data_IF_766009111418
#
_entry.id   IF_766009111418
#
_cell.length_a   1.000
_cell.length_b   1.000
_cell.length_c   1.000
_cell.angle_alpha   90.00
_cell.angle_beta   90.00
_cell.angle_gamma   90.00
#
_symmetry.space_group_name_H-M   'P 1'
#
loop_
_entity.id
_entity.type
_entity.pdbx_description
1 polymer ?
#
# COMPACT_ATOMS: atom_id res chain seq x y z
N UNK A 1 18.31 20.59 -30.36
CA UNK A 1 17.35 20.02 -29.34
C UNK A 1 16.02 20.52 -29.33
N UNK A 2 14.84 20.33 -30.15
CA UNK A 2 13.95 21.55 -29.88
C UNK A 2 13.04 20.41 -28.43
N UNK A 3 12.79 20.75 -27.46
CA UNK A 3 11.85 20.12 -26.07
C UNK A 3 10.51 21.16 -26.64
N UNK A 4 9.82 19.77 -27.45
CA UNK A 4 8.14 19.96 -27.34
C UNK A 4 7.54 20.38 -25.85
N UNK A 5 7.15 21.55 -25.71
CA UNK A 5 6.39 21.61 -24.53
C UNK A 5 4.94 21.96 -24.59
N UNK A 6 4.53 20.62 -24.12
CA UNK A 6 2.97 20.68 -24.38
C UNK A 6 2.52 21.53 -23.53
N UNK A 7 1.69 22.67 -24.08
CA UNK A 7 0.88 23.71 -23.52
C UNK A 7 -0.39 23.03 -23.55
N UNK A 8 -0.57 23.35 -21.47
CA UNK A 8 -2.28 23.05 -20.83
C UNK A 8 -2.55 24.22 -20.85
N UNK A 9 -4.19 24.26 -21.91
CA UNK A 9 -4.85 25.20 -22.33
C UNK A 9 -6.05 25.68 -20.88
N UNK A 10 -5.81 27.22 -20.70
CA UNK A 10 -6.02 27.80 -18.83
C UNK A 10 -7.07 27.99 -18.90
N UNK A 11 -8.30 27.60 -19.63
CA UNK A 11 -9.71 28.06 -19.83
C UNK A 11 -10.80 27.54 -18.53
N UNK A 12 -10.31 26.38 -17.47
CA UNK A 12 -11.01 26.36 -16.86
C UNK A 12 -10.40 26.30 -15.42
N UNK A 13 -10.49 27.49 -15.12
CA UNK A 13 -9.92 27.50 -13.41
C UNK A 13 -10.59 26.74 -12.42
N UNK A 14 -10.71 25.87 -11.48
CA UNK A 14 -10.78 25.74 -10.33
C UNK A 14 -9.37 25.93 -9.35
N UNK A 15 -8.64 26.84 -9.17
CA UNK A 15 -7.23 26.85 -8.28
C UNK A 15 -8.21 26.81 -7.04
N UNK A 16 -8.26 25.80 -5.99
CA UNK A 16 -8.07 25.87 -4.38
C UNK A 16 -6.39 25.26 -4.13
N UNK A 17 -5.69 26.14 -3.48
CA UNK A 17 -4.46 25.75 -2.62
C UNK A 17 -2.97 24.78 -3.05
N UNK A 18 -2.21 25.43 -2.95
CA UNK A 18 -1.11 24.86 -3.06
C UNK A 18 -0.42 23.97 -3.81
N UNK A 19 -0.48 24.33 -5.15
CA UNK A 19 0.32 23.46 -6.40
C UNK A 19 0.83 22.10 -6.67
N UNK A 20 -0.31 21.61 -6.93
CA UNK A 20 -0.02 20.34 -7.62
C UNK A 20 -0.85 20.10 -8.89
N UNK A 21 -0.42 20.55 -10.27
CA UNK A 21 -1.70 20.32 -11.51
C UNK A 21 -1.99 18.83 -11.28
N UNK A 22 -3.40 18.86 -11.09
CA UNK A 22 -3.93 17.05 -11.08
C UNK A 22 -4.14 16.79 -12.80
N UNK A 23 -3.99 17.57 -13.61
CA UNK A 23 -3.78 17.10 -15.00
C UNK A 23 -2.61 16.22 -15.15
N UNK A 24 -1.30 16.67 -14.59
CA UNK A 24 -0.14 16.79 -15.41
C UNK A 24 0.77 15.56 -14.37
N UNK A 25 0.31 14.88 -13.08
CA UNK A 25 0.45 14.02 -12.47
C UNK A 25 -0.54 13.51 -10.96
N UNK A 26 -1.31 12.76 -11.14
CA UNK A 26 -2.46 13.31 -10.06
C UNK A 26 -1.71 12.04 -9.52
N UNK A 27 -1.69 12.24 -7.84
CA UNK A 27 -1.27 11.32 -6.96
C UNK A 27 -2.14 10.25 -6.83
N UNK A 28 -2.01 8.98 -6.51
CA UNK A 28 -3.41 7.91 -6.87
C UNK A 28 -3.84 8.14 -5.60
N UNK A 29 -5.22 7.94 -6.14
CA UNK A 29 -6.02 7.87 -4.60
C UNK A 29 -6.16 7.68 -3.87
N UNK A 30 -6.60 7.35 -2.18
CA UNK A 30 -6.35 6.35 -1.43
C UNK A 30 -6.79 5.22 -1.74
N UNK A 31 -7.48 5.18 -2.52
CA UNK A 31 -8.11 3.59 -2.54
C UNK A 31 -7.38 2.64 -3.38
N UNK A 32 -6.86 3.57 -4.46
CA UNK A 32 -5.43 3.32 -5.41
C UNK A 32 -4.29 2.20 -4.32
N UNK A 33 -3.80 3.53 -3.03
CA UNK A 33 -2.86 3.02 -2.43
C UNK A 33 -3.19 2.26 -1.55
N UNK A 34 -4.47 1.50 -0.78
CA UNK A 34 -4.68 0.89 -0.60
C UNK A 34 -4.91 -0.56 -1.30
N UNK A 35 -5.44 -0.47 -2.29
CA UNK A 35 -5.11 -1.39 -3.13
C UNK A 35 -3.56 -2.34 -3.40
N UNK A 36 -2.81 -1.10 -3.72
CA UNK A 36 -1.40 -1.15 -3.83
C UNK A 36 -0.25 -2.11 -2.84
N UNK A 37 -0.78 -1.36 -1.35
CA UNK A 37 -0.43 -1.91 -0.60
C UNK A 37 -0.75 -3.53 -0.11
N UNK A 38 -2.42 -3.57 -0.26
CA UNK A 38 -3.03 -5.23 -0.40
C UNK A 38 -2.17 -5.83 -0.78
N UNK A 39 -2.13 -5.81 -2.69
CA UNK A 39 -2.01 -6.40 -3.81
C UNK A 39 -0.03 -6.83 -3.11
N UNK A 40 0.65 -6.02 -2.38
CA UNK A 40 1.87 -6.32 -2.51
C UNK A 40 1.80 -7.14 -1.31
N UNK A 41 1.18 -6.90 -0.19
CA UNK A 41 1.03 -7.66 0.80
C UNK A 41 0.78 -9.33 0.64
N UNK A 42 -0.60 -9.51 -0.27
CA UNK A 42 -0.75 -10.67 -0.69
C UNK A 42 0.45 -11.19 -1.88
N UNK A 43 1.23 -10.73 -2.65
CA UNK A 43 2.10 -10.74 -3.27
C UNK A 43 3.53 -11.57 -2.13
N UNK A 44 3.52 -10.70 -1.08
CA UNK A 44 4.66 -11.50 0.08
C UNK A 44 4.66 -12.66 0.79
N UNK A 45 3.01 -12.75 0.74
CA UNK A 45 2.15 -13.80 1.98
C UNK A 45 2.88 -15.06 1.29
N UNK A 46 3.82 -15.70 2.20
CA UNK A 46 3.92 -17.20 1.82
C UNK A 46 5.58 -17.24 1.19
N UNK A 47 5.97 -16.42 0.60
CA UNK A 47 6.87 -16.28 -0.64
C UNK A 47 8.57 -16.48 0.43
N UNK A 48 8.23 -16.60 1.52
CA UNK A 48 10.04 -17.04 1.73
C UNK A 48 11.35 -16.10 1.38
N UNK A 49 10.84 -15.17 1.06
CA UNK A 49 11.96 -13.62 0.70
C UNK A 49 12.06 -12.31 1.10
N UNK A 50 13.14 -11.89 1.06
CA UNK A 50 13.73 -10.14 1.92
C UNK A 50 12.54 -9.67 1.57
N UNK A 51 11.44 -9.24 0.44
CA UNK A 51 10.88 -8.97 0.42
C UNK A 51 9.21 -8.88 1.18
N UNK A 52 9.35 -10.39 2.07
CA UNK A 52 8.22 -10.08 3.22
C UNK A 52 8.93 -8.91 4.60
N UNK A 53 10.16 -8.78 4.60
CA UNK A 53 10.37 -7.99 5.98
C UNK A 53 10.28 -6.54 5.41
N UNK A 54 10.45 -5.68 4.32
CA UNK A 54 10.34 -4.60 3.59
C UNK A 54 8.71 -4.46 3.45
N UNK A 55 7.68 -5.55 2.95
CA UNK A 55 6.79 -5.40 3.05
C UNK A 55 6.27 -5.20 4.55
N UNK A 56 5.93 -6.04 5.57
CA UNK A 56 6.02 -5.96 6.65
C UNK A 56 6.13 -4.50 7.33
N UNK A 57 6.98 -4.03 7.02
CA UNK A 57 7.89 -2.77 7.71
C UNK A 57 7.39 -1.30 6.87
N UNK A 58 6.89 -1.47 5.50
CA UNK A 58 6.00 -0.58 4.90
C UNK A 58 4.43 -0.78 5.22
N UNK A 59 3.70 -1.98 5.39
CA UNK A 59 2.60 -2.07 5.74
C UNK A 59 2.32 -1.18 7.23
N UNK A 60 3.41 -1.53 8.06
CA UNK A 60 3.18 -1.39 9.92
C UNK A 60 3.55 0.43 9.21
N UNK A 61 4.08 0.94 8.49
CA UNK A 61 4.24 2.41 8.41
C UNK A 61 2.99 3.06 7.59
N UNK A 62 2.56 2.17 6.81
CA UNK A 62 1.36 2.96 6.24
C UNK A 62 -0.08 2.79 6.81
N UNK A 63 -0.08 1.97 8.28
CA UNK A 63 -1.15 1.22 8.62
C UNK A 63 -2.39 2.67 8.86
N UNK A 64 -1.87 3.96 10.04
CA UNK A 64 -2.83 4.51 10.43
C UNK A 64 -3.61 5.00 8.76
N UNK A 65 -3.22 5.16 7.75
CA UNK A 65 -3.51 5.73 6.55
C UNK A 65 -4.49 4.90 5.86
N UNK A 66 -4.50 3.36 5.71
CA UNK A 66 -5.22 2.30 5.71
C UNK A 66 -6.56 2.53 5.59
N UNK A 67 -7.65 2.19 4.73
CA UNK A 67 -9.05 1.98 5.23
C UNK A 67 -9.29 0.96 5.91
N UNK A 68 -10.16 0.48 7.04
CA UNK A 68 -10.28 -0.54 8.09
C UNK A 68 -10.73 -1.69 7.37
N UNK A 69 -11.44 -1.75 6.19
CA UNK A 69 -11.77 -2.60 5.21
C UNK A 69 -10.24 -3.32 4.64
N UNK A 70 -9.43 -2.72 4.96
CA UNK A 70 -8.04 -3.17 4.06
C UNK A 70 -7.38 -3.77 5.51
N UNK A 71 -7.29 -2.58 6.48
CA UNK A 71 -6.82 -3.95 7.91
C UNK A 71 -7.18 -4.98 8.21
N UNK A 72 -8.85 -4.76 8.10
CA UNK A 72 -9.73 -6.26 8.50
C UNK A 72 -9.52 -7.45 7.47
N UNK A 73 -8.99 -6.88 6.06
CA UNK A 73 -8.61 -8.06 5.47
C UNK A 73 -7.01 -8.50 5.48
N UNK A 74 -6.37 -7.64 5.85
CA UNK A 74 -4.85 -8.12 6.17
C UNK A 74 -4.22 -8.92 7.04
N UNK A 75 -5.34 -8.57 8.20
CA UNK A 75 -5.36 -9.22 9.47
C UNK A 75 -6.14 -11.00 9.26
N UNK A 76 -7.11 -10.67 8.48
CA UNK A 76 -8.23 -11.98 8.32
C UNK A 76 -6.97 -12.96 7.38
N UNK A 77 -6.25 -12.54 6.25
CA UNK A 77 -5.53 -13.45 5.39
C UNK A 77 -4.11 -13.91 6.12
N UNK A 78 -3.81 -12.95 6.66
CA UNK A 78 -2.57 -13.35 7.84
C UNK A 78 -2.72 -14.00 9.02
N UNK A 79 -4.09 -14.37 9.45
CA UNK A 79 -4.65 -15.09 10.37
C UNK A 79 -4.46 -16.75 9.72
N UNK A 80 -5.79 -16.91 8.65
CA UNK A 80 -5.80 -17.39 7.83
C UNK A 80 -4.39 -18.55 7.34
N UNK A 81 -3.40 -17.42 6.91
CA UNK A 81 -2.49 -18.17 6.42
C UNK A 81 -0.99 -18.90 7.60
N UNK A 82 -1.00 -18.35 8.89
CA UNK A 82 -0.77 -18.69 9.93
C UNK A 82 -1.12 -20.28 10.60
N UNK A 83 -2.52 -20.46 10.16
CA UNK A 83 -3.82 -21.74 10.14
C UNK A 83 -3.18 -22.63 9.74
N UNK A 84 -3.04 -22.49 8.32
CA UNK A 84 -2.67 -22.96 7.39
C UNK A 84 -1.58 -23.71 7.25
N UNK A 85 -0.32 -23.01 7.81
CA UNK A 85 0.62 -23.23 7.70
C UNK A 85 1.35 -22.81 6.42
N UNK A 86 1.15 -21.72 5.73
CA UNK A 86 1.17 -20.71 4.04
C UNK A 86 1.90 -19.65 4.58
N UNK A 87 2.03 -19.21 5.91
CA UNK A 87 2.54 -17.69 6.24
C UNK A 87 4.11 -17.81 5.84
N UNK A 88 4.84 -18.72 5.42
CA UNK A 88 6.02 -18.69 5.17
C UNK A 88 6.94 -19.22 6.29
N UNK A 89 8.18 -19.27 6.67
CA UNK A 89 8.55 -19.93 7.67
C UNK A 89 8.82 -18.97 8.89
N UNK A 90 9.27 -19.64 9.89
CA UNK A 90 9.11 -19.06 11.44
C UNK A 90 9.75 -17.44 11.76
N UNK A 91 10.70 -17.14 10.77
CA UNK A 91 11.27 -15.54 10.52
C UNK A 91 9.98 -14.76 10.18
N UNK A 92 9.34 -15.39 9.18
CA UNK A 92 8.10 -14.96 8.48
C UNK A 92 7.25 -14.34 9.39
N UNK A 93 6.37 -15.71 10.13
CA UNK A 93 5.27 -15.51 10.80
C UNK A 93 5.84 -14.58 11.68
N UNK A 94 6.28 -14.68 12.28
CA UNK A 94 7.28 -14.13 13.41
C UNK A 94 6.91 -12.25 12.89
N UNK A 95 7.12 -11.74 11.69
CA UNK A 95 6.93 -10.99 10.91
C UNK A 95 5.33 -10.47 10.78
N UNK A 96 4.88 -11.10 10.13
CA UNK A 96 3.33 -11.01 10.10
C UNK A 96 2.96 -11.07 11.30
N UNK A 97 2.88 -11.54 12.32
CA UNK A 97 2.25 -11.17 14.02
C UNK A 97 2.50 -9.80 14.45
N UNK A 98 3.22 -9.29 14.19
CA UNK A 98 3.57 -7.97 14.42
C UNK A 98 2.26 -7.04 13.70
N UNK A 99 1.76 -6.99 12.47
CA UNK A 99 0.90 -6.57 11.93
C UNK A 99 -0.50 -7.00 12.73
N UNK A 100 -0.65 -8.03 13.54
CA UNK A 100 -1.84 -8.73 14.07
C UNK A 100 -1.99 -7.86 15.49
N UNK A 101 -0.82 -7.05 16.31
CA UNK A 101 -0.92 -5.85 17.42
C UNK A 101 -1.52 -5.07 16.89
N UNK A 102 -1.07 -4.68 15.74
CA UNK A 102 -1.58 -3.06 15.32
C UNK A 102 -2.97 -2.77 15.80
N UNK A 103 -3.36 -1.35 16.36
CA UNK A 103 -4.65 -1.18 17.05
C UNK A 103 -5.28 -0.32 15.59
N UNK A 104 -6.56 -0.70 15.14
CA UNK A 104 -7.54 -0.03 14.47
C UNK A 104 -7.93 1.11 14.26
#
# INVERSE_FOLDING_TARGET
MNTITGHCNKHDQILIDEKKCVFCNPEPSKDHKDAMIFYAFRYCLGRMTYAVIDCVEYIIWAWDDLSDKTKDRIKKEINEALESGDAGRDIDRNKWKKILQLKD
#
